data_IF_024463145948
#
_entry.id   IF_024463145948
#
_cell.length_a   1.000
_cell.length_b   1.000
_cell.length_c   1.000
_cell.angle_alpha   90.00
_cell.angle_beta   90.00
_cell.angle_gamma   90.00
#
_symmetry.space_group_name_H-M   'P 1'
#
loop_
_entity.id
_entity.type
_entity.pdbx_description
1 polymer ?
#
# COMPACT_ATOMS: atom_id res chain seq x y z
N UNK A 1 59.68 63.79 13.29
CA UNK A 1 58.64 64.12 13.94
C UNK A 1 57.26 63.80 14.10
N UNK A 2 56.45 63.12 14.98
CA UNK A 2 55.09 62.79 14.35
C UNK A 2 53.95 64.06 14.15
N UNK A 3 52.74 64.11 13.80
CA UNK A 3 52.15 62.76 14.24
C UNK A 3 50.82 62.50 12.61
N UNK A 4 49.99 61.25 13.00
CA UNK A 4 48.92 61.07 12.51
C UNK A 4 47.83 62.00 12.41
N UNK A 5 46.15 60.88 11.89
CA UNK A 5 44.94 61.55 12.13
C UNK A 5 43.69 61.91 10.76
N UNK A 6 43.25 61.23 10.88
CA UNK A 6 42.23 60.57 11.32
C UNK A 6 41.37 59.23 9.86
N UNK A 7 40.57 58.42 10.64
CA UNK A 7 40.01 57.61 9.40
C UNK A 7 38.46 57.83 9.76
N UNK A 8 37.29 57.43 9.23
CA UNK A 8 37.08 56.38 8.13
C UNK A 8 36.23 56.91 6.96
N UNK A 9 34.78 56.35 6.54
CA UNK A 9 34.56 54.87 6.45
C UNK A 9 34.33 53.84 4.83
N UNK A 10 34.22 52.96 5.05
CA UNK A 10 33.85 51.76 4.05
C UNK A 10 32.71 52.33 3.15
N UNK A 11 32.93 51.28 1.83
CA UNK A 11 32.29 50.64 1.26
C UNK A 11 32.71 49.44 0.45
N UNK A 12 32.15 48.21 0.50
CA UNK A 12 32.29 47.33 -0.39
C UNK A 12 31.47 47.02 -1.54
N UNK A 13 31.97 45.86 -2.83
CA UNK A 13 31.11 45.66 -3.49
C UNK A 13 30.67 44.27 -4.31
N UNK A 14 29.79 43.80 -3.94
CA UNK A 14 29.23 42.58 -4.58
C UNK A 14 30.32 41.56 -5.08
N UNK A 15 29.75 40.35 -4.03
CA UNK A 15 29.20 38.57 -4.58
C UNK A 15 29.80 38.41 -5.87
N UNK A 16 30.45 37.33 -5.36
CA UNK A 16 31.14 35.76 -6.57
C UNK A 16 29.67 34.82 -6.78
N UNK A 17 29.40 34.69 -8.00
CA UNK A 17 28.64 33.76 -7.93
C UNK A 17 28.87 32.07 -8.52
N UNK A 18 29.41 31.12 -7.33
CA UNK A 18 29.61 30.03 -7.58
C UNK A 18 28.39 29.02 -7.09
N UNK A 19 27.77 27.73 -8.63
CA UNK A 19 26.66 26.93 -8.11
C UNK A 19 26.32 26.39 -6.84
N UNK A 20 25.65 25.82 -5.96
CA UNK A 20 25.83 24.80 -5.39
C UNK A 20 25.18 23.71 -6.10
N UNK A 21 26.18 22.53 -6.03
CA UNK A 21 25.90 21.42 -6.08
C UNK A 21 24.64 20.97 -4.78
N UNK A 22 23.83 20.37 -5.18
CA UNK A 22 22.62 19.48 -3.97
C UNK A 22 24.04 18.72 -3.43
N UNK A 23 23.71 18.67 -1.86
CA UNK A 23 24.30 17.89 -1.32
C UNK A 23 23.68 16.59 -1.18
N UNK A 24 24.43 15.53 -1.19
CA UNK A 24 23.89 14.01 -0.37
C UNK A 24 23.17 14.06 0.85
N UNK A 25 21.62 14.34 0.99
CA UNK A 25 20.93 14.05 2.31
C UNK A 25 21.53 13.01 3.06
N UNK A 26 22.61 13.52 4.30
CA UNK A 26 23.10 12.80 5.28
C UNK A 26 22.01 11.89 5.52
N UNK A 27 21.79 10.61 5.68
CA UNK A 27 21.32 9.69 6.78
C UNK A 27 21.29 10.11 8.39
N UNK A 28 20.07 10.54 8.99
CA UNK A 28 19.85 10.75 10.49
C UNK A 28 20.75 9.98 11.30
N UNK A 29 21.78 10.72 12.32
CA UNK A 29 21.94 10.43 13.31
C UNK A 29 21.68 10.13 14.23
N UNK A 30 21.95 9.05 14.49
CA UNK A 30 21.73 7.97 15.74
C UNK A 30 20.92 8.66 16.93
N UNK A 31 19.68 8.91 16.75
CA UNK A 31 18.25 8.67 17.31
C UNK A 31 17.86 7.40 16.74
N UNK A 32 16.78 7.29 17.65
CA UNK A 32 16.17 6.06 16.93
C UNK A 32 15.71 6.04 15.67
N UNK A 33 15.54 4.85 14.43
CA UNK A 33 14.81 5.23 12.97
C UNK A 33 13.50 5.42 12.73
N UNK A 34 13.08 6.46 12.33
CA UNK A 34 11.55 6.92 12.05
C UNK A 34 11.17 5.00 11.36
N UNK A 35 10.13 4.69 12.08
CA UNK A 35 9.91 3.17 11.85
C UNK A 35 8.72 3.18 10.57
N UNK A 36 8.08 4.65 10.74
CA UNK A 36 7.08 4.86 8.99
C UNK A 36 7.94 5.36 7.81
N UNK A 37 9.14 6.14 7.95
CA UNK A 37 10.21 6.09 6.93
C UNK A 37 10.53 4.64 6.52
N UNK A 38 10.83 4.27 7.04
CA UNK A 38 11.81 3.38 6.82
C UNK A 38 10.94 2.30 6.42
N UNK A 39 9.78 1.97 6.73
CA UNK A 39 8.81 0.82 6.30
C UNK A 39 8.45 1.58 5.29
N UNK A 40 7.94 2.83 4.77
CA UNK A 40 7.74 3.65 3.34
C UNK A 40 8.93 3.08 2.46
N UNK A 41 10.02 3.24 2.71
CA UNK A 41 11.56 2.98 1.86
C UNK A 41 11.63 1.53 1.66
N UNK A 42 11.35 0.51 2.43
CA UNK A 42 10.80 -0.80 2.10
C UNK A 42 9.75 -1.42 1.29
N UNK A 43 8.33 -0.66 1.72
CA UNK A 43 7.70 -1.58 0.47
C UNK A 43 7.99 -0.69 -0.92
N UNK A 44 8.23 0.68 -0.68
CA UNK A 44 8.44 1.10 -2.12
C UNK A 44 9.72 0.59 -3.08
N UNK A 45 10.70 0.08 -2.02
CA UNK A 45 11.40 -1.10 -2.77
C UNK A 45 11.21 -2.75 -3.10
N UNK A 46 10.24 -2.60 -2.50
CA UNK A 46 9.57 -4.12 -2.64
C UNK A 46 8.48 -4.14 -3.77
N UNK A 47 8.22 -2.71 -3.77
CA UNK A 47 7.00 -2.33 -5.39
C UNK A 47 8.12 -2.43 -6.32
N UNK A 48 8.77 -1.56 -6.08
CA UNK A 48 9.73 -1.58 -7.15
C UNK A 48 10.14 -2.75 -8.16
N UNK A 49 10.78 -3.91 -7.24
CA UNK A 49 11.00 -5.10 -7.12
C UNK A 49 10.28 -6.34 -7.84
N UNK A 50 9.02 -5.92 -7.57
CA UNK A 50 7.61 -6.83 -8.03
C UNK A 50 7.31 -6.13 -9.24
N UNK A 51 7.49 -5.07 -10.11
CA UNK A 51 6.97 -4.12 -10.63
C UNK A 51 8.51 -4.02 -11.89
N UNK A 52 9.22 -4.94 -12.04
CA UNK A 52 11.00 -4.72 -12.60
C UNK A 52 11.56 -3.37 -12.78
N UNK A 53 10.98 -2.59 -11.93
CA UNK A 53 11.83 -0.95 -12.38
C UNK A 53 12.33 -0.57 -10.91
N UNK A 54 13.40 -1.54 -10.72
CA UNK A 54 14.06 -1.13 -9.43
C UNK A 54 14.80 0.03 -9.38
N UNK A 55 14.73 1.27 -9.31
CA UNK A 55 15.39 2.82 -9.81
C UNK A 55 14.78 3.34 -8.47
N UNK A 56 13.88 3.73 -8.26
CA UNK A 56 13.57 5.25 -7.33
C UNK A 56 13.76 4.40 -5.89
N UNK A 57 14.81 5.35 -5.26
CA UNK A 57 15.26 5.03 -4.16
C UNK A 57 16.30 4.11 -3.94
N UNK A 58 16.81 3.42 -4.61
CA UNK A 58 17.95 2.33 -4.05
C UNK A 58 18.92 2.61 -3.89
N UNK A 59 19.80 3.46 -3.86
CA UNK A 59 21.35 3.69 -3.69
C UNK A 59 20.56 3.90 -1.75
N UNK A 60 19.12 4.42 -1.32
CA UNK A 60 19.17 4.96 -0.28
C UNK A 60 19.09 3.60 0.70
N UNK A 61 18.06 2.86 0.36
CA UNK A 61 18.08 1.65 0.87
C UNK A 61 19.50 0.55 0.56
N UNK A 62 20.08 0.42 -0.40
CA UNK A 62 21.04 -0.50 -0.74
C UNK A 62 22.30 0.46 0.20
N UNK A 63 22.44 1.67 0.50
CA UNK A 63 23.27 2.16 1.51
C UNK A 63 23.37 1.89 2.80
N UNK A 64 21.58 2.09 3.15
CA UNK A 64 21.03 1.93 4.76
C UNK A 64 21.16 0.41 5.17
N UNK A 65 21.13 -0.79 4.05
CA UNK A 65 21.38 -1.97 4.35
C UNK A 65 22.84 -1.79 4.45
N UNK A 66 23.57 -1.67 3.77
CA UNK A 66 25.28 -1.87 4.06
C UNK A 66 25.75 -0.87 5.40
N UNK A 67 25.25 -0.27 6.28
CA UNK A 67 24.91 0.77 6.91
C UNK A 67 24.91 -0.35 8.19
N UNK A 68 23.52 -1.56 8.40
CA UNK A 68 23.40 -1.89 8.97
C UNK A 68 24.11 -3.26 9.20
N UNK A 69 24.64 -3.45 8.48
CA UNK A 69 25.53 -4.77 8.16
C UNK A 69 26.92 -4.08 9.13
N UNK A 70 27.34 -2.98 8.27
CA UNK A 70 28.67 -2.81 9.48
C UNK A 70 28.45 -2.83 10.87
N UNK A 71 27.20 -2.48 11.50
CA UNK A 71 27.11 -1.76 12.80
C UNK A 71 26.41 -3.69 13.69
N UNK A 72 26.35 -4.53 12.61
CA UNK A 72 26.04 -6.06 12.91
C UNK A 72 27.44 -6.35 13.02
N UNK A 73 28.54 -5.99 12.44
CA UNK A 73 30.00 -6.61 12.01
C UNK A 73 30.49 -5.93 13.43
N UNK A 74 30.39 -4.63 13.96
CA UNK A 74 30.94 -4.31 15.28
C UNK A 74 29.99 -4.42 16.63
N UNK A 75 28.96 -5.63 16.33
CA UNK A 75 28.59 -5.75 17.42
C UNK A 75 27.66 -4.60 18.08
N UNK A 76 27.40 -3.38 17.48
CA UNK A 76 26.73 -2.47 17.53
C UNK A 76 25.24 -2.62 17.30
N UNK A 77 24.87 -2.92 18.02
CA UNK A 77 23.05 -3.25 18.05
C UNK A 77 22.19 -2.24 17.89
N UNK A 78 22.24 -1.68 16.51
CA UNK A 78 21.76 -0.33 16.48
C UNK A 78 20.32 -0.97 15.95
N UNK A 79 19.51 -1.44 15.50
CA UNK A 79 18.42 -1.95 14.87
C UNK A 79 17.95 -3.03 16.30
N UNK A 80 16.44 -3.24 16.46
CA UNK A 80 15.75 -3.72 17.43
C UNK A 80 15.08 -4.81 16.66
N UNK A 81 14.30 -6.15 17.09
CA UNK A 81 13.57 -7.23 16.74
C UNK A 81 12.31 -6.05 15.91
N UNK A 82 11.53 -5.57 17.14
CA UNK A 82 10.05 -4.89 16.55
C UNK A 82 10.52 -3.74 15.32
N UNK A 83 11.52 -3.39 15.06
CA UNK A 83 12.13 -2.41 14.38
C UNK A 83 11.92 -3.16 12.56
N UNK A 84 12.60 -4.08 12.86
CA UNK A 84 12.57 -5.26 11.83
C UNK A 84 11.14 -6.11 11.61
N UNK A 85 10.43 -6.56 12.16
CA UNK A 85 9.06 -6.85 12.00
C UNK A 85 8.16 -5.82 11.86
N UNK A 86 8.36 -4.56 12.30
CA UNK A 86 7.30 -3.48 11.73
C UNK A 86 7.44 -2.64 10.40
N UNK A 87 9.08 -2.78 10.03
CA UNK A 87 9.36 -2.03 8.61
C UNK A 87 9.34 -3.10 7.52
N UNK A 88 9.09 -4.37 7.76
CA UNK A 88 9.25 -5.64 6.57
C UNK A 88 10.85 -5.72 6.52
N UNK A 89 11.91 -5.17 7.08
CA UNK A 89 13.23 -5.46 6.36
C UNK A 89 13.18 -6.93 6.37
N UNK A 90 12.83 -8.03 7.03
CA UNK A 90 12.77 -9.28 6.68
C UNK A 90 12.66 -9.84 5.51
N UNK A 91 11.60 -9.25 4.71
CA UNK A 91 11.03 -9.28 3.77
C UNK A 91 11.60 -8.54 2.94
N UNK A 92 11.83 -7.32 2.66
CA UNK A 92 13.08 -6.79 1.97
C UNK A 92 14.14 -7.49 1.49
N UNK A 93 14.51 -7.97 2.61
CA UNK A 93 15.79 -9.10 2.15
C UNK A 93 14.66 -10.44 1.50
N UNK A 94 14.03 -10.97 2.04
CA UNK A 94 13.52 -11.84 0.92
C UNK A 94 13.08 -11.59 -0.39
N UNK A 95 12.86 -11.01 -0.93
CA UNK A 95 12.66 -10.29 -1.85
C UNK A 95 14.30 -9.78 -2.74
N UNK A 96 14.77 -9.33 -1.93
CA UNK A 96 16.31 -9.01 -2.99
C UNK A 96 17.10 -10.74 -3.34
N UNK A 97 16.99 -11.59 -2.18
CA UNK A 97 17.04 -12.86 -2.32
C UNK A 97 16.53 -13.67 -3.36
N UNK A 98 15.37 -13.66 -3.71
CA UNK A 98 14.79 -14.70 -4.35
C UNK A 98 14.85 -14.50 -6.26
N UNK A 99 15.36 -15.28 -6.77
CA UNK A 99 15.62 -14.95 -8.29
C UNK A 99 14.28 -14.30 -8.72
N UNK A 100 13.51 -14.88 -8.56
CA UNK A 100 11.98 -14.16 -9.45
C UNK A 100 12.20 -12.64 -9.55
N UNK A 101 12.65 -11.71 -9.11
CA UNK A 101 12.75 -10.21 -9.07
C UNK A 101 14.36 -10.36 -9.58
N UNK A 102 15.19 -11.06 -9.64
CA UNK A 102 16.06 -10.45 -9.91
C UNK A 102 16.46 -10.34 -12.23
N UNK A 103 15.71 -8.98 -12.56
CA UNK A 103 14.87 -8.21 -13.53
C UNK A 103 16.42 -8.21 -13.97
N UNK A 104 16.40 -8.83 -15.22
CA UNK A 104 17.53 -8.55 -16.29
C UNK A 104 18.26 -7.17 -16.66
N UNK A 105 18.13 -6.09 -16.24
CA UNK A 105 18.22 -4.81 -16.53
C UNK A 105 19.00 -4.09 -14.75
N UNK A 106 19.39 -5.11 -13.93
CA UNK A 106 19.22 -4.59 -12.76
C UNK A 106 20.95 -4.51 -12.50
N UNK A 107 21.84 -3.80 -12.10
CA UNK A 107 23.06 -3.25 -12.91
C UNK A 107 23.82 -4.95 -11.66
N UNK A 108 25.22 -4.56 -12.71
CA UNK A 108 26.16 -6.02 -12.10
C UNK A 108 25.98 -5.70 -10.43
N UNK A 109 25.96 -4.28 -9.78
CA UNK A 109 26.16 -3.82 -8.64
C UNK A 109 24.86 -4.94 -7.33
N UNK A 110 24.02 -5.63 -7.82
CA UNK A 110 22.70 -6.41 -7.61
C UNK A 110 23.34 -7.69 -6.81
N UNK A 111 24.68 -8.26 -7.26
CA UNK A 111 25.22 -9.56 -6.65
C UNK A 111 25.94 -8.85 -5.29
N UNK A 112 26.46 -7.93 -5.02
CA UNK A 112 27.06 -7.23 -4.10
C UNK A 112 25.79 -6.93 -2.96
N UNK A 113 24.63 -6.32 -3.52
CA UNK A 113 23.83 -6.54 -2.84
C UNK A 113 22.79 -7.45 -1.89
N UNK A 114 22.76 -8.72 -2.51
CA UNK A 114 22.47 -9.63 -2.38
C UNK A 114 23.57 -10.27 -1.32
N UNK A 115 24.53 -10.28 -2.02
CA UNK A 115 25.56 -10.74 -1.05
C UNK A 115 25.62 -10.31 0.24
N UNK A 116 25.41 -9.12 0.81
CA UNK A 116 24.89 -8.26 1.76
C UNK A 116 23.81 -8.54 2.47
N UNK A 117 22.61 -8.35 2.02
CA UNK A 117 21.19 -9.35 2.30
C UNK A 117 21.44 -10.69 2.89
N UNK A 118 21.83 -11.88 2.46
CA UNK A 118 21.99 -13.13 3.24
C UNK A 118 23.37 -12.81 4.10
N UNK A 119 24.13 -11.77 3.91
CA UNK A 119 25.03 -12.44 5.32
C UNK A 119 24.38 -11.06 6.22
N UNK A 120 23.43 -10.24 6.51
CA UNK A 120 22.38 -9.44 6.92
C UNK A 120 21.41 -10.76 7.60
N UNK A 121 20.80 -11.25 7.26
CA UNK A 121 19.72 -12.40 7.38
C UNK A 121 20.75 -13.32 7.95
N UNK A 122 21.59 -13.41 7.65
CA UNK A 122 22.30 -15.19 8.56
C UNK A 122 23.08 -14.56 9.68
N UNK A 123 22.69 -13.37 10.14
CA UNK A 123 23.48 -12.52 11.41
C UNK A 123 22.20 -12.39 12.28
N UNK A 124 21.04 -11.56 11.72
CA UNK A 124 19.76 -11.64 12.27
C UNK A 124 19.22 -13.22 12.71
N UNK A 125 19.82 -14.52 11.60
CA UNK A 125 19.02 -15.85 12.38
C UNK A 125 19.83 -15.96 13.45
N UNK A 126 20.92 -15.37 13.55
CA UNK A 126 22.14 -15.81 14.95
C UNK A 126 21.61 -15.49 16.18
N UNK A 127 21.52 -14.30 15.90
CA UNK A 127 21.07 -12.53 17.06
C UNK A 127 19.63 -13.10 17.74
N UNK A 128 18.70 -13.12 16.54
CA UNK A 128 16.97 -13.22 17.02
C UNK A 128 16.99 -14.52 17.29
N UNK A 129 17.31 -15.68 16.30
CA UNK A 129 16.47 -16.98 16.86
C UNK A 129 14.86 -17.25 16.46
N UNK A 130 14.90 -17.72 17.70
CA UNK A 130 13.16 -18.57 17.37
C UNK A 130 12.21 -17.64 16.71
N UNK A 131 11.98 -16.27 17.58
CA UNK A 131 11.52 -15.10 17.38
C UNK A 131 11.56 -14.01 15.72
N UNK A 132 13.01 -14.54 15.06
CA UNK A 132 12.53 -14.07 13.75
C UNK A 132 12.05 -15.09 12.46
N UNK A 133 12.35 -16.49 13.23
CA UNK A 133 11.69 -17.29 12.30
C UNK A 133 10.03 -17.16 12.74
N UNK A 134 9.99 -17.07 13.86
CA UNK A 134 8.27 -16.70 13.72
C UNK A 134 8.01 -15.54 13.60
N UNK A 135 8.39 -14.78 13.14
CA UNK A 135 8.03 -13.19 12.92
C UNK A 135 6.58 -13.12 11.96
N UNK A 136 6.63 -13.84 11.16
CA UNK A 136 5.33 -14.16 10.39
C UNK A 136 4.19 -14.55 11.29
N UNK A 137 4.32 -15.82 12.25
CA UNK A 137 3.49 -15.85 13.08
C UNK A 137 2.69 -14.64 14.19
N UNK A 138 4.16 -14.09 14.67
CA UNK A 138 3.64 -12.99 15.62
C UNK A 138 2.68 -12.14 14.80
N UNK A 139 3.42 -11.21 13.40
CA UNK A 139 2.20 -10.26 12.70
C UNK A 139 0.86 -10.68 12.24
N UNK A 140 1.25 -12.78 11.87
CA UNK A 140 -0.41 -13.01 11.80
C UNK A 140 -1.63 -13.03 13.19
N UNK A 141 -0.78 -13.55 14.47
CA UNK A 141 -1.14 -13.54 15.58
C UNK A 141 -1.83 -11.84 16.07
N UNK A 142 -1.45 -11.00 15.71
CA UNK A 142 -1.96 -9.63 15.77
C UNK A 142 -2.58 -8.40 15.06
N UNK A 143 -2.61 -9.29 13.61
CA UNK A 143 -3.71 -8.78 12.76
C UNK A 143 -5.56 -9.03 12.84
N UNK A 144 -5.29 -9.92 13.76
CA UNK A 144 -7.26 -9.42 14.43
C UNK A 144 -7.12 -8.73 15.93
N UNK A 145 -6.11 -8.35 16.43
CA UNK A 145 -6.14 -8.20 17.56
C UNK A 145 -5.85 -6.18 17.45
N UNK A 146 -5.08 -5.53 16.56
CA UNK A 146 -4.80 -4.00 16.28
C UNK A 146 -4.80 -3.95 14.81
N UNK A 147 -4.21 -4.83 13.73
CA UNK A 147 -4.03 -5.13 12.54
C UNK A 147 -5.37 -4.83 12.30
N UNK A 148 -5.53 -5.12 10.50
CA UNK A 148 -6.52 -4.82 9.62
C UNK A 148 -7.47 -6.24 9.36
N UNK A 149 -7.23 -6.46 10.35
CA UNK A 149 -8.07 -8.02 10.74
C UNK A 149 -9.08 -7.63 11.51
N UNK A 150 -8.88 -6.78 12.88
CA UNK A 150 -9.60 -6.22 13.66
C UNK A 150 -11.15 -6.04 13.71
N UNK A 151 -12.07 -7.01 14.66
CA UNK A 151 -13.63 -6.90 14.50
C UNK A 151 -13.96 -7.69 13.65
N UNK A 152 -12.98 -8.41 12.98
CA UNK A 152 -13.49 -9.35 11.99
C UNK A 152 -13.10 -10.83 12.12
N UNK A 153 -14.23 -11.60 11.97
CA UNK A 153 -14.05 -12.77 12.45
C UNK A 153 -13.96 -14.44 11.64
N UNK A 154 -13.67 -15.17 11.00
CA UNK A 154 -13.76 -16.12 10.36
C UNK A 154 -14.39 -17.42 10.93
N UNK A 155 -15.28 -17.56 10.06
CA UNK A 155 -16.39 -18.11 9.96
C UNK A 155 -16.03 -19.60 9.00
N UNK A 156 -15.50 -20.47 9.65
CA UNK A 156 -15.06 -22.10 8.81
C UNK A 156 -16.30 -22.56 8.74
N UNK A 157 -17.53 -22.44 8.89
CA UNK A 157 -18.42 -23.61 9.05
C UNK A 157 -19.68 -22.61 7.93
N UNK A 158 -19.03 -21.55 7.22
CA UNK A 158 -20.11 -20.65 6.35
C UNK A 158 -19.61 -21.81 4.82
N UNK A 159 -21.08 -22.09 4.07
CA UNK A 159 -21.39 -22.77 2.85
C UNK A 159 -20.65 -22.16 1.81
N UNK A 160 -20.98 -20.39 1.69
CA UNK A 160 -20.62 -19.74 0.60
C UNK A 160 -19.16 -19.00 1.05
N UNK A 161 -18.70 -18.85 0.08
CA UNK A 161 -17.00 -18.25 0.07
C UNK A 161 -16.85 -16.95 0.59
N UNK A 162 -18.02 -16.27 0.45
CA UNK A 162 -18.34 -15.09 0.99
C UNK A 162 -18.46 -14.40 2.38
N UNK A 163 -19.24 -15.60 3.28
CA UNK A 163 -19.61 -15.43 4.07
C UNK A 163 -18.63 -15.94 5.27
N UNK A 164 -17.60 -16.44 4.67
CA UNK A 164 -16.51 -17.06 5.62
C UNK A 164 -15.72 -16.10 6.54
N UNK A 165 -15.90 -14.51 5.89
CA UNK A 165 -15.48 -13.27 6.43
C UNK A 165 -17.04 -12.53 6.86
N UNK A 166 -16.67 -12.37 8.39
CA UNK A 166 -17.46 -11.41 8.86
C UNK A 166 -17.27 -10.31 9.81
N UNK A 167 -17.75 -9.41 9.84
CA UNK A 167 -17.36 -8.25 10.91
C UNK A 167 -18.12 -8.43 11.70
N UNK A 168 -18.02 -8.66 13.28
CA UNK A 168 -18.60 -8.22 14.59
C UNK A 168 -19.22 -7.34 14.50
N UNK A 169 -18.91 -5.96 14.69
CA UNK A 169 -19.61 -4.88 14.32
C UNK A 169 -19.66 -3.90 12.97
N UNK A 170 -20.43 -3.73 12.07
CA UNK A 170 -20.33 -2.89 10.95
C UNK A 170 -20.95 -1.49 11.61
N UNK A 171 -19.72 -0.79 11.24
CA UNK A 171 -20.20 1.33 11.56
C UNK A 171 -20.56 1.06 10.39
N UNK A 172 -22.29 1.76 10.08
CA UNK A 172 -23.04 2.09 8.92
C UNK A 172 -22.08 3.49 9.13
N UNK A 173 -21.50 4.06 8.14
CA UNK A 173 -21.17 5.36 7.54
C UNK A 173 -22.60 5.55 6.98
N UNK A 174 -23.29 6.12 7.57
CA UNK A 174 -24.64 6.18 7.21
C UNK A 174 -25.38 7.54 6.13
N UNK A 175 -25.61 6.66 5.22
CA UNK A 175 -26.74 7.46 4.17
C UNK A 175 -26.32 8.72 3.32
N UNK A 176 -25.33 9.35 4.01
CA UNK A 176 -24.86 10.39 2.78
C UNK A 176 -23.87 9.92 1.56
N UNK A 177 -24.35 10.82 0.51
CA UNK A 177 -23.89 10.96 -1.05
C UNK A 177 -22.17 11.83 -0.59
N UNK A 178 -21.26 11.10 -0.23
CA UNK A 178 -20.16 11.96 0.15
C UNK A 178 -19.49 11.13 1.14
N UNK A 179 -18.04 11.47 0.34
CA UNK A 179 -16.67 10.83 1.08
C UNK A 179 -16.57 11.98 2.14
N UNK A 180 -16.43 11.62 3.09
CA UNK A 180 -16.19 12.35 4.54
C UNK A 180 -14.97 11.73 4.96
N UNK A 181 -14.86 10.50 5.23
CA UNK A 181 -13.89 9.78 6.16
C UNK A 181 -12.63 8.61 5.22
N UNK A 182 -13.41 8.67 4.23
CA UNK A 182 -12.93 7.85 3.04
C UNK A 182 -11.92 8.18 1.66
N UNK A 183 -10.82 8.26 1.79
CA UNK A 183 -10.62 8.75 0.23
C UNK A 183 -10.58 8.01 -0.69
N UNK A 184 -10.73 7.75 -2.02
CA UNK A 184 -9.93 6.97 -2.86
C UNK A 184 -8.19 6.70 -3.48
N UNK A 185 -7.88 5.06 -3.32
CA UNK A 185 -7.11 4.76 -3.15
C UNK A 185 -6.49 3.69 -1.67
N UNK A 186 -7.97 3.82 -1.00
CA UNK A 186 -8.57 3.65 0.00
C UNK A 186 -8.50 1.36 0.15
N UNK A 187 -7.77 1.13 1.01
CA UNK A 187 -7.88 -0.73 0.61
C UNK A 187 -7.97 -1.39 1.76
N UNK A 188 -8.80 -2.96 1.48
CA UNK A 188 -8.90 -3.62 2.45
C UNK A 188 -9.26 -5.13 2.02
N UNK A 189 -8.46 -5.76 3.24
CA UNK A 189 -8.39 -7.49 2.59
C UNK A 189 -9.83 -7.98 2.27
N UNK A 190 -10.42 -7.68 2.31
CA UNK A 190 -12.04 -8.78 2.24
C UNK A 190 -12.78 -7.38 2.18
N UNK A 191 -13.70 -8.14 2.02
CA UNK A 191 -15.52 -7.11 2.26
C UNK A 191 -16.36 -6.76 3.65
N UNK A 192 -15.60 -7.95 4.34
CA UNK A 192 -16.00 -7.93 6.04
C UNK A 192 -15.23 -6.83 6.49
N UNK A 193 -14.00 -6.50 6.19
CA UNK A 193 -13.05 -5.70 6.15
C UNK A 193 -13.55 -3.77 6.10
N UNK A 194 -14.40 -4.60 4.72
CA UNK A 194 -15.01 -2.73 4.54
C UNK A 194 -16.33 -2.25 4.85
N UNK A 195 -16.81 -3.48 5.48
CA UNK A 195 -17.89 -3.61 6.15
C UNK A 195 -18.25 -2.90 7.47
N UNK A 196 -16.40 -3.09 8.05
CA UNK A 196 -16.70 -2.93 9.82
C UNK A 196 -16.26 -1.38 9.56
N UNK A 197 -15.77 -0.75 8.53
CA UNK A 197 -15.15 0.31 8.18
C UNK A 197 -16.27 0.99 7.47
N UNK A 198 -17.41 0.83 7.32
CA UNK A 198 -18.88 1.49 6.93
C UNK A 198 -18.83 1.96 5.29
N UNK A 199 -17.73 1.77 4.34
CA UNK A 199 -18.25 2.01 3.31
C UNK A 199 -19.36 1.13 2.80
N UNK A 200 -19.18 -0.39 2.99
CA UNK A 200 -20.17 -1.20 2.32
C UNK A 200 -21.29 -1.60 3.53
N UNK A 201 -22.46 -1.64 2.95
CA UNK A 201 -23.50 -2.27 4.02
C UNK A 201 -23.82 -3.85 3.89
N UNK A 202 -22.73 -4.81 3.46
CA UNK A 202 -22.37 -6.03 3.60
C UNK A 202 -21.22 -6.45 3.15
N UNK A 203 -20.90 -7.61 3.80
CA UNK A 203 -19.87 -8.22 3.86
C UNK A 203 -19.39 -9.17 2.36
N UNK A 204 -21.17 -9.34 1.53
CA UNK A 204 -21.51 -9.55 0.48
C UNK A 204 -21.19 -9.12 -0.82
N UNK A 205 -21.26 -9.64 -1.93
CA UNK A 205 -21.23 -8.48 -3.27
C UNK A 205 -22.41 -8.01 -3.85
N UNK A 206 -22.96 -6.93 -3.04
CA UNK A 206 -24.44 -6.49 -3.10
C UNK A 206 -24.31 -4.81 -3.28
N UNK A 207 -24.83 -4.34 -4.21
CA UNK A 207 -25.07 -2.94 -3.60
C UNK A 207 -25.84 -1.94 -2.29
N UNK A 208 -24.93 -1.33 -2.05
CA UNK A 208 -24.73 -0.75 -0.66
C UNK A 208 -26.01 0.25 -0.80
N UNK A 209 -27.52 0.08 -0.27
CA UNK A 209 -28.26 1.13 0.07
C UNK A 209 -27.97 1.89 0.75
N UNK A 210 -28.11 3.01 0.29
CA UNK A 210 -28.27 4.47 1.47
C UNK A 210 -29.76 5.38 1.33
N UNK A 211 -29.80 6.48 1.70
CA UNK A 211 -31.15 7.06 2.13
C UNK A 211 -31.98 7.31 0.58
N UNK A 212 -31.06 7.51 -0.24
CA UNK A 212 -31.66 8.02 -1.83
C UNK A 212 -31.57 7.28 -3.09
N UNK A 213 -30.87 6.15 -2.92
CA UNK A 213 -30.65 5.07 -3.75
C UNK A 213 -29.19 3.94 -3.47
N UNK A 214 -28.43 3.68 -3.92
CA UNK A 214 -27.24 3.10 -4.02
C UNK A 214 -26.31 4.04 -3.78
N UNK A 215 -25.79 3.70 -2.44
CA UNK A 215 -24.59 4.54 -2.16
C UNK A 215 -23.45 4.14 -2.21
N UNK A 216 -23.03 2.89 -2.35
CA UNK A 216 -21.89 2.23 -2.55
C UNK A 216 -22.14 0.92 -3.89
N UNK A 217 -20.84 0.45 -4.09
CA UNK A 217 -21.32 -0.88 -5.20
C UNK A 217 -19.92 -1.22 -5.34
N UNK A 218 -19.65 -2.80 -4.73
CA UNK A 218 -18.66 -3.84 -4.91
C UNK A 218 -18.44 -4.15 -6.08
N UNK A 219 -17.94 -4.59 -7.03
CA UNK A 219 -17.36 -4.92 -8.20
C UNK A 219 -16.14 -5.43 -7.72
N UNK A 220 -16.24 -6.79 -7.39
CA UNK A 220 -15.49 -8.16 -7.46
C UNK A 220 -15.27 -9.16 -8.71
N UNK A 221 -16.34 -9.68 -8.68
CA UNK A 221 -16.84 -10.48 -9.83
C UNK A 221 -16.84 -9.76 -11.09
N UNK A 222 -17.05 -10.89 -12.29
CA UNK A 222 -17.89 -10.23 -13.22
C UNK A 222 -16.42 -9.52 -14.30
N UNK A 223 -16.45 -8.88 -15.25
CA UNK A 223 -15.92 -8.09 -16.47
C UNK A 223 -15.90 -6.60 -16.33
N UNK A 224 -14.95 -5.95 -16.18
CA UNK A 224 -15.11 -4.61 -16.88
C UNK A 224 -14.15 -4.32 -18.44
N UNK A 225 -14.91 -3.90 -19.19
CA UNK A 225 -14.95 -3.39 -20.41
C UNK A 225 -14.71 -1.53 -20.28
N UNK A 226 -13.40 -1.36 -20.81
CA UNK A 226 -13.37 0.14 -21.58
C UNK A 226 -13.67 0.28 -22.95
N UNK A 227 -14.33 1.39 -22.70
CA UNK A 227 -15.05 2.11 -24.13
C UNK A 227 -13.76 3.10 -24.42
N UNK A 228 -12.93 2.91 -25.66
CA UNK A 228 -12.04 4.04 -25.39
C UNK A 228 -12.62 5.28 -25.96
N UNK A 229 -13.72 5.29 -26.80
CA UNK A 229 -14.50 6.68 -27.46
C UNK A 229 -14.89 7.34 -26.55
N UNK A 230 -15.52 7.34 -25.61
CA UNK A 230 -16.17 8.19 -24.15
C UNK A 230 -15.56 8.02 -23.54
N UNK A 231 -14.42 7.56 -23.05
CA UNK A 231 -14.01 7.68 -21.22
C UNK A 231 -15.28 6.37 -20.43
N UNK A 232 -15.86 5.88 -20.98
CA UNK A 232 -17.68 5.39 -20.20
C UNK A 232 -16.87 3.68 -20.09
N UNK A 233 -17.10 3.29 -18.62
CA UNK A 233 -16.89 1.95 -18.61
C UNK A 233 -17.81 1.26 -18.27
N UNK A 234 -17.95 0.17 -19.10
CA UNK A 234 -19.03 -0.55 -18.94
C UNK A 234 -18.88 -2.23 -18.15
N UNK A 235 -19.46 -2.54 -17.19
CA UNK A 235 -19.20 -3.57 -16.20
C UNK A 235 -20.24 -4.12 -16.29
N UNK A 236 -20.02 -5.71 -16.82
CA UNK A 236 -20.48 -6.81 -16.81
C UNK A 236 -20.68 -8.08 -16.10
N UNK A 237 -21.91 -7.83 -15.37
CA UNK A 237 -22.12 -9.36 -14.65
C UNK A 237 -22.68 -10.37 -15.38
N UNK A 238 -22.35 -11.79 -15.05
CA UNK A 238 -22.84 -12.99 -15.67
C UNK A 238 -23.72 -13.49 -14.78
N UNK A 239 -24.53 -14.35 -14.51
CA UNK A 239 -25.16 -15.09 -13.07
C UNK A 239 -26.26 -15.38 -12.72
N UNK A 240 -27.49 -15.56 -12.40
CA UNK A 240 -28.54 -15.71 -11.56
C UNK A 240 -29.31 -14.58 -11.44
N UNK A 241 -30.46 -14.04 -11.22
CA UNK A 241 -31.47 -13.00 -11.05
C UNK A 241 -31.02 -12.30 -9.62
N UNK A 242 -30.62 -13.41 -8.72
CA UNK A 242 -29.95 -13.15 -7.41
C UNK A 242 -28.85 -12.45 -7.58
N UNK A 243 -27.96 -12.31 -8.42
CA UNK A 243 -26.65 -12.34 -8.76
C UNK A 243 -26.71 -10.65 -9.79
N UNK A 244 -27.47 -10.34 -10.24
CA UNK A 244 -27.44 -9.08 -10.93
C UNK A 244 -28.35 -7.86 -10.34
N UNK A 245 -27.35 -6.71 -10.31
CA UNK A 245 -27.34 -5.53 -9.65
C UNK A 245 -28.99 -4.65 -10.16
N UNK A 246 -29.78 -5.75 -10.01
CA UNK A 246 -31.50 -4.87 -10.52
C UNK A 246 -31.22 -4.07 -10.02
N UNK A 247 -31.22 -3.38 -8.68
CA UNK A 247 -31.71 -2.11 -7.90
C UNK A 247 -30.91 -0.70 -8.39
N UNK A 248 -29.93 -1.11 -9.18
CA UNK A 248 -29.00 -0.25 -10.45
C UNK A 248 -30.59 0.15 -11.67
N UNK A 249 -31.53 -0.68 -12.34
CA UNK A 249 -32.06 0.01 -13.36
C UNK A 249 -32.68 0.99 -12.71
N UNK A 250 -32.85 1.63 -11.68
CA UNK A 250 -33.64 2.53 -11.06
C UNK A 250 -32.78 3.92 -10.79
N UNK A 251 -31.82 3.96 -11.13
CA UNK A 251 -30.86 4.69 -10.51
C UNK A 251 -29.34 5.25 -11.55
N UNK A 252 -30.33 5.35 -12.79
CA UNK A 252 -28.89 6.00 -14.07
C UNK A 252 -29.35 7.61 -13.79
N UNK A 253 -28.35 8.39 -14.08
CA UNK A 253 -28.04 9.52 -13.67
C UNK A 253 -27.12 9.85 -11.61
N UNK A 254 -27.60 8.70 -11.12
CA UNK A 254 -27.41 8.28 -9.66
C UNK A 254 -25.50 8.23 -9.79
N UNK A 255 -24.92 8.82 -8.36
CA UNK A 255 -23.42 8.98 -8.20
C UNK A 255 -23.07 7.67 -7.35
N UNK A 256 -21.81 6.90 -7.03
CA UNK A 256 -21.69 5.96 -6.32
C UNK A 256 -20.63 5.70 -5.67
N UNK A 257 -20.37 5.25 -4.80
CA UNK A 257 -18.71 5.12 -5.01
C UNK A 257 -18.22 3.63 -5.18
N UNK A 258 -17.58 3.35 -6.22
CA UNK A 258 -16.87 1.82 -6.80
C UNK A 258 -15.66 1.80 -6.01
N UNK A 259 -15.81 0.52 -5.75
CA UNK A 259 -14.80 -0.79 -4.78
C UNK A 259 -14.45 -1.83 -6.35
N UNK A 260 -13.05 -1.72 -6.69
CA UNK A 260 -12.71 -2.94 -7.32
C UNK A 260 -12.29 -3.73 -6.31
N UNK A 261 -12.64 -5.51 -6.63
CA UNK A 261 -12.03 -6.22 -6.06
C UNK A 261 -10.73 -6.70 -7.27
N UNK A 262 -9.89 -7.77 -6.56
CA UNK A 262 -8.69 -8.53 -7.07
C UNK A 262 -9.29 -9.39 -7.97
N UNK A 263 -10.08 -10.03 -8.01
CA UNK A 263 -10.94 -11.22 -8.79
C UNK A 263 -11.64 -10.66 -10.38
N UNK A 264 -12.14 -9.61 -10.01
CA UNK A 264 -12.74 -8.87 -11.11
C UNK A 264 -11.90 -8.53 -12.60
N UNK A 265 -12.16 -9.15 -13.58
CA UNK A 265 -11.58 -8.79 -14.98
C UNK A 265 -11.65 -7.66 -15.52
N UNK A 266 -11.06 -7.07 -15.22
CA UNK A 266 -10.59 -5.33 -15.53
C UNK A 266 -9.06 -4.75 -15.25
N UNK A 267 -8.38 -4.13 -15.68
CA UNK A 267 -7.33 -3.58 -16.08
C UNK A 267 -6.79 -2.59 -14.84
N UNK A 268 -8.28 -2.34 -14.00
CA UNK A 268 -7.93 -1.16 -12.86
C UNK A 268 -8.25 -2.27 -11.59
N UNK A 269 -8.27 -3.12 -11.10
CA UNK A 269 -8.59 -4.55 -10.10
C UNK A 269 -6.79 -3.83 -9.77
N UNK A 270 -7.20 -4.12 -8.13
CA UNK A 270 -5.94 -3.78 -7.23
C UNK A 270 -5.17 -5.46 -7.24
N UNK A 271 -4.30 -5.42 -7.43
CA UNK A 271 -3.28 -7.09 -7.05
C UNK A 271 -4.12 -7.92 -6.09
N UNK A 272 -4.33 -7.37 -4.96
CA UNK A 272 -4.69 -8.27 -4.34
C UNK A 272 -6.15 -7.55 -3.34
N UNK A 273 -6.54 -7.69 -2.61
CA UNK A 273 -7.87 -7.14 -1.37
C UNK A 273 -8.58 -6.70 -2.41
N UNK A 274 -9.25 -5.10 -1.83
CA UNK A 274 -10.34 -4.58 -2.56
C UNK A 274 -9.78 -3.21 -2.19
N UNK A 275 -10.04 -2.41 -3.47
CA UNK A 275 -9.49 -0.89 -3.07
C UNK A 275 -10.81 -0.06 -3.66
N UNK A 276 -11.39 1.02 -3.06
CA UNK A 276 -12.01 2.27 -3.56
C UNK A 276 -11.39 3.05 -4.48
N UNK A 277 -12.30 3.24 -5.84
CA UNK A 277 -11.93 4.30 -6.90
C UNK A 277 -12.63 4.96 -6.96
N UNK A 278 -13.22 5.75 -5.91
CA UNK A 278 -13.94 7.21 -5.99
C UNK A 278 -15.19 7.08 -6.69
N UNK A 279 -15.79 8.15 -6.88
CA UNK A 279 -17.27 7.85 -7.30
C UNK A 279 -17.59 8.32 -8.53
N UNK A 280 -19.13 7.32 -9.23
CA UNK A 280 -18.90 7.01 -10.68
C UNK A 280 -20.30 7.42 -11.02
N UNK A 281 -20.76 7.61 -12.09
CA UNK A 281 -22.39 8.08 -12.09
C UNK A 281 -22.82 7.00 -13.28
N UNK A 282 -23.48 6.28 -12.70
CA UNK A 282 -24.60 5.63 -13.79
C UNK A 282 -25.11 5.92 -15.12
N UNK A 283 -24.48 6.00 -16.24
CA UNK A 283 -24.97 6.50 -17.73
C UNK A 283 -26.16 5.57 -18.01
N UNK A 284 -26.67 4.48 -17.76
CA UNK A 284 -27.37 3.41 -18.47
C UNK A 284 -27.23 2.12 -17.50
N UNK A 285 -28.30 1.31 -17.51
CA UNK A 285 -28.30 -0.39 -17.37
C UNK A 285 -28.43 -1.27 -18.43
N UNK A 286 -28.33 -1.55 -19.17
CA UNK A 286 -29.05 -2.54 -20.77
C UNK A 286 -29.26 -3.51 -19.77
N UNK A 287 -30.04 -4.16 -19.53
CA UNK A 287 -30.44 -5.57 -19.61
C UNK A 287 -30.39 -6.38 -20.67
N UNK A 288 -29.47 -7.23 -21.10
CA UNK A 288 -29.15 -8.01 -22.11
C UNK A 288 -30.06 -9.54 -21.86
N UNK A 289 -30.87 -9.87 -22.78
CA UNK A 289 -31.38 -10.91 -22.68
C UNK A 289 -30.27 -12.63 -22.26
N UNK A 290 -30.39 -13.20 -22.17
CA UNK A 290 -30.03 -14.42 -22.01
C UNK A 290 -30.03 -15.57 -23.39
N UNK A 291 -29.93 -15.79 -23.95
CA UNK A 291 -29.99 -16.59 -25.30
C UNK A 291 -29.68 -17.97 -24.87
#
# INVERSE_FOLDING_TARGET
MPPHQDEEPSHEPSESSKGKQPEPQRLPSRAGYDTAVLLDLCDTIRSSLHEGRPEDRWEEAMGFLAALLRDEEHYNRAIEFETIRDTHLDKLISDLMDPKYRHPRVPIRFSKDVERAETLERKWVERFRGPYFNMEQNRYRDLPKTGRLRDVALNPNADNSEERWQAKEGKTLSELEGNLEIEPGHWWLNLACAHRDGIVGSAREKPTKGKYGVAALPLLTGQEKIDEGEGTLKYVRQGRITDIHVSLISQVGATFRILRGHHLRSPYAPKVGIRYDGLWVLIAFPTAPTR
#
